data_IF_154228997794
#
_entry.id   IF_154228997794
#
_cell.length_a   1.000
_cell.length_b   1.000
_cell.length_c   1.000
_cell.angle_alpha   90.00
_cell.angle_beta   90.00
_cell.angle_gamma   90.00
#
_symmetry.space_group_name_H-M   'P 1'
#
loop_
_entity.id
_entity.type
_entity.pdbx_description
1 polymer ?
2 non-polymer ?
3 non-polymer ?
4 water ?
#
# COMPACT_ATOMS: atom_id res chain seq x y z
N UNK A 10 8.88 -2.08 21.19
CA UNK A 10 7.48 -2.40 21.56
C UNK A 10 7.04 -3.82 21.11
N UNK A 11 6.13 -3.89 20.15
CA UNK A 11 5.58 -5.18 19.71
C UNK A 11 6.17 -5.58 18.36
N UNK A 12 5.73 -6.73 17.85
CA UNK A 12 6.23 -7.25 16.59
C UNK A 12 5.84 -6.35 15.43
N UNK A 13 4.54 -6.17 15.23
CA UNK A 13 4.03 -5.29 14.18
C UNK A 13 4.71 -3.93 14.22
N UNK A 14 5.02 -3.46 15.43
CA UNK A 14 5.60 -2.14 15.61
C UNK A 14 6.82 -1.94 14.71
N UNK A 15 7.64 -2.97 14.61
CA UNK A 15 8.95 -2.85 13.99
C UNK A 15 9.09 -3.70 12.74
N UNK A 16 7.96 -4.27 12.29
CA UNK A 16 7.98 -5.21 11.18
C UNK A 16 7.91 -4.48 9.85
N UNK A 17 8.93 -4.65 9.03
CA UNK A 17 9.13 -3.81 7.85
C UNK A 17 7.91 -3.74 6.95
N UNK A 18 7.21 -4.85 6.77
CA UNK A 18 6.07 -4.81 5.87
C UNK A 18 4.97 -3.96 6.43
N UNK A 19 4.89 -3.86 7.75
CA UNK A 19 3.86 -3.02 8.33
C UNK A 19 4.26 -1.58 8.17
N UNK A 20 5.55 -1.34 8.37
CA UNK A 20 6.08 -0.02 8.26
C UNK A 20 5.86 0.47 6.83
N UNK A 21 6.04 -0.38 5.83
CA UNK A 21 5.77 0.04 4.45
C UNK A 21 4.30 0.26 4.21
N UNK A 22 3.49 -0.74 4.49
CA UNK A 22 2.06 -0.65 4.24
C UNK A 22 1.43 0.54 4.97
N UNK A 23 1.73 0.74 6.26
CA UNK A 23 1.12 1.84 7.02
C UNK A 23 1.56 3.23 6.52
N UNK A 24 2.84 3.37 6.19
CA UNK A 24 3.36 4.60 5.59
C UNK A 24 2.57 4.95 4.36
N UNK A 25 2.51 3.99 3.44
CA UNK A 25 1.86 4.17 2.16
C UNK A 25 0.40 4.54 2.38
N UNK A 26 -0.25 3.86 3.32
CA UNK A 26 -1.65 4.09 3.58
C UNK A 26 -1.86 5.45 4.18
N UNK A 27 -1.03 5.82 5.14
CA UNK A 27 -1.17 7.12 5.78
C UNK A 27 -0.78 8.28 4.86
N UNK A 28 0.24 8.12 4.05
CA UNK A 28 0.64 9.21 3.17
C UNK A 28 -0.45 9.49 2.16
N UNK A 29 -1.09 8.42 1.70
CA UNK A 29 -2.14 8.48 0.70
C UNK A 29 -3.45 9.00 1.21
N UNK A 30 -3.79 8.68 2.46
CA UNK A 30 -5.13 8.96 2.99
C UNK A 30 -5.43 10.43 2.87
N UNK A 31 -4.38 11.22 3.08
CA UNK A 31 -4.42 12.67 2.91
C UNK A 31 -5.05 13.00 1.55
N UNK A 32 -4.28 12.75 0.51
CA UNK A 32 -4.66 12.96 -0.87
C UNK A 32 -5.90 12.20 -1.33
N UNK A 33 -6.09 10.98 -0.85
CA UNK A 33 -7.20 10.08 -1.27
C UNK A 33 -8.55 10.64 -0.89
N UNK A 34 -8.56 11.74 -0.14
CA UNK A 34 -9.82 12.31 0.27
C UNK A 34 -10.20 13.34 -0.78
N UNK A 35 -9.22 14.11 -1.23
CA UNK A 35 -9.42 15.07 -2.32
C UNK A 35 -9.94 14.38 -3.57
N UNK A 36 -9.26 13.30 -3.98
CA UNK A 36 -9.69 12.46 -5.09
C UNK A 36 -11.16 12.13 -4.93
N UNK A 37 -11.54 11.69 -3.74
CA UNK A 37 -12.94 11.40 -3.44
C UNK A 37 -13.83 12.61 -3.73
N UNK A 38 -13.27 13.80 -3.55
CA UNK A 38 -14.05 15.03 -3.68
C UNK A 38 -14.31 15.35 -5.15
N UNK A 39 -13.27 15.30 -5.97
CA UNK A 39 -13.41 15.52 -7.40
C UNK A 39 -14.23 14.42 -8.05
N UNK A 40 -14.70 13.47 -7.25
CA UNK A 40 -15.62 12.44 -7.71
C UNK A 40 -14.92 11.36 -8.51
N UNK A 41 -13.71 10.99 -8.08
CA UNK A 41 -12.94 9.98 -8.78
C UNK A 41 -12.71 8.77 -7.88
N UNK A 42 -12.27 7.67 -8.50
CA UNK A 42 -11.88 6.51 -7.76
C UNK A 42 -10.37 6.45 -7.82
N UNK A 43 -9.76 5.82 -6.83
CA UNK A 43 -8.32 5.73 -6.80
C UNK A 43 -7.72 5.21 -8.14
N UNK A 44 -8.27 4.11 -8.69
CA UNK A 44 -7.66 3.66 -9.97
C UNK A 44 -7.87 4.63 -11.13
N UNK A 45 -8.94 5.42 -11.11
CA UNK A 45 -9.08 6.43 -12.17
C UNK A 45 -8.01 7.51 -12.03
N UNK A 46 -7.79 7.93 -10.80
CA UNK A 46 -6.79 8.93 -10.53
C UNK A 46 -5.45 8.39 -11.03
N UNK A 47 -5.15 7.15 -10.67
CA UNK A 47 -3.88 6.59 -11.14
C UNK A 47 -3.71 6.60 -12.65
N UNK A 48 -4.79 6.38 -13.40
CA UNK A 48 -4.71 6.38 -14.85
C UNK A 48 -4.41 7.79 -15.32
N UNK A 49 -5.08 8.79 -14.75
CA UNK A 49 -4.81 10.20 -15.09
C UNK A 49 -3.36 10.56 -14.78
N UNK A 50 -2.88 10.10 -13.62
CA UNK A 50 -1.50 10.31 -13.20
C UNK A 50 -0.53 9.74 -14.23
N UNK A 51 -0.82 8.56 -14.77
CA UNK A 51 0.11 7.93 -15.69
C UNK A 51 0.12 8.67 -16.99
N UNK A 52 -1.03 9.23 -17.35
CA UNK A 52 -1.21 9.70 -18.70
C UNK A 52 -0.95 11.21 -18.86
N UNK A 53 -0.70 11.90 -17.73
CA UNK A 53 -0.44 13.33 -17.76
C UNK A 53 0.84 13.71 -18.52
N UNK A 54 1.81 12.81 -18.49
CA UNK A 54 3.18 13.03 -18.96
C UNK A 54 3.48 12.22 -20.21
N UNK A 55 2.56 11.36 -20.62
CA UNK A 55 2.77 10.46 -21.77
C UNK A 55 1.62 10.67 -22.72
N UNK A 56 1.89 10.53 -24.01
CA UNK A 56 0.90 10.74 -25.07
C UNK A 56 -0.09 9.59 -25.18
N UNK A 57 0.44 8.36 -25.28
CA UNK A 57 -0.30 7.11 -25.43
C UNK A 57 0.28 6.20 -24.38
N UNK A 58 -0.46 5.18 -24.01
CA UNK A 58 0.03 4.13 -23.15
C UNK A 58 -0.82 2.85 -23.28
N UNK A 59 -0.17 1.69 -23.22
CA UNK A 59 -0.83 0.40 -23.19
C UNK A 59 -1.54 0.18 -21.88
N UNK A 60 -2.67 -0.54 -21.97
CA UNK A 60 -3.46 -0.87 -20.81
C UNK A 60 -2.65 -1.77 -19.87
N UNK A 61 -1.79 -2.61 -20.44
CA UNK A 61 -0.91 -3.45 -19.64
C UNK A 61 -0.03 -2.60 -18.75
N UNK A 62 0.61 -1.57 -19.33
CA UNK A 62 1.49 -0.67 -18.58
C UNK A 62 0.72 0.17 -17.56
N UNK A 63 -0.49 0.58 -17.93
CA UNK A 63 -1.33 1.37 -17.04
C UNK A 63 -1.58 0.56 -15.80
N UNK A 64 -2.00 -0.70 -16.01
CA UNK A 64 -2.27 -1.62 -14.93
C UNK A 64 -1.03 -1.84 -14.06
N UNK A 65 0.13 -2.02 -14.70
CA UNK A 65 1.40 -2.20 -13.98
C UNK A 65 1.59 -1.02 -13.04
N UNK A 66 1.72 0.19 -13.60
CA UNK A 66 1.94 1.38 -12.78
C UNK A 66 0.85 1.56 -11.75
N UNK A 67 -0.38 1.14 -12.02
CA UNK A 67 -1.43 1.41 -11.03
C UNK A 67 -1.59 0.29 -10.00
N UNK A 68 -0.73 -0.73 -10.09
CA UNK A 68 -0.85 -1.88 -9.20
C UNK A 68 -2.26 -2.49 -9.28
N UNK A 69 -2.68 -2.81 -10.50
CA UNK A 69 -4.02 -3.33 -10.80
C UNK A 69 -3.90 -4.57 -11.64
N UNK A 70 -4.83 -5.47 -11.46
CA UNK A 70 -4.86 -6.62 -12.32
C UNK A 70 -5.42 -6.12 -13.66
N UNK A 71 -4.93 -6.68 -14.74
CA UNK A 71 -5.17 -6.11 -16.04
C UNK A 71 -6.62 -6.05 -16.47
N UNK A 72 -7.44 -7.01 -16.09
CA UNK A 72 -8.80 -6.94 -16.59
C UNK A 72 -9.63 -5.95 -15.80
N UNK A 73 -9.39 -5.85 -14.50
CA UNK A 73 -10.06 -4.77 -13.74
C UNK A 73 -9.67 -3.43 -14.34
N UNK A 74 -8.38 -3.22 -14.58
CA UNK A 74 -7.93 -2.00 -15.24
C UNK A 74 -8.62 -1.70 -16.58
N UNK A 75 -8.81 -2.74 -17.39
CA UNK A 75 -9.39 -2.61 -18.70
C UNK A 75 -10.85 -2.23 -18.59
N UNK A 76 -11.56 -2.82 -17.62
CA UNK A 76 -12.93 -2.39 -17.35
C UNK A 76 -12.90 -0.87 -17.09
N UNK A 77 -12.10 -0.47 -16.09
CA UNK A 77 -12.06 0.92 -15.66
C UNK A 77 -11.65 1.88 -16.76
N UNK A 78 -10.54 1.59 -17.45
CA UNK A 78 -10.21 2.41 -18.60
C UNK A 78 -11.41 2.53 -19.55
N UNK A 79 -12.04 1.40 -19.89
CA UNK A 79 -13.15 1.42 -20.84
C UNK A 79 -14.33 2.26 -20.37
N UNK A 80 -14.62 2.25 -19.08
CA UNK A 80 -15.64 3.15 -18.57
C UNK A 80 -15.19 4.61 -18.68
N UNK A 81 -13.91 4.86 -18.45
CA UNK A 81 -13.44 6.23 -18.57
C UNK A 81 -13.62 6.73 -20.00
N UNK A 82 -13.32 5.84 -20.94
CA UNK A 82 -13.57 6.08 -22.33
C UNK A 82 -15.03 6.49 -22.57
N UNK A 83 -15.97 5.66 -22.13
CA UNK A 83 -17.36 6.01 -22.26
C UNK A 83 -17.66 7.37 -21.67
N UNK A 84 -17.02 7.71 -20.56
CA UNK A 84 -17.27 9.01 -19.96
C UNK A 84 -16.48 10.14 -20.62
N UNK A 85 -15.73 9.85 -21.70
CA UNK A 85 -15.01 10.89 -22.46
C UNK A 85 -13.73 11.42 -21.84
N UNK A 86 -13.13 10.70 -20.88
CA UNK A 86 -11.87 11.14 -20.25
C UNK A 86 -10.65 10.62 -20.96
N UNK A 87 -10.85 9.53 -21.72
CA UNK A 87 -9.75 8.77 -22.24
C UNK A 87 -10.19 8.22 -23.57
N UNK A 88 -9.28 8.11 -24.52
CA UNK A 88 -9.67 7.60 -25.84
C UNK A 88 -8.57 6.70 -26.38
N UNK A 89 -8.90 5.79 -27.28
CA UNK A 89 -7.92 4.90 -27.86
C UNK A 89 -7.29 5.59 -29.03
N UNK A 90 -5.98 5.45 -29.15
CA UNK A 90 -5.22 6.09 -30.22
C UNK A 90 -5.35 5.26 -31.48
N UNK A 91 -5.95 5.82 -32.53
CA UNK A 91 -6.14 5.12 -33.81
C UNK A 91 -4.80 4.77 -34.50
N UNK A 98 -3.61 -2.75 -32.37
CA UNK A 98 -2.74 -2.16 -31.32
C UNK A 98 -3.37 -1.11 -30.36
N UNK A 99 -3.54 -1.46 -29.09
CA UNK A 99 -4.37 -0.68 -28.21
C UNK A 99 -3.53 0.19 -27.30
N UNK A 100 -3.68 1.50 -27.45
CA UNK A 100 -2.96 2.53 -26.70
C UNK A 100 -4.01 3.55 -26.29
N UNK A 101 -3.93 4.05 -25.06
CA UNK A 101 -4.92 4.99 -24.53
C UNK A 101 -4.27 6.34 -24.30
N UNK A 102 -4.99 7.40 -24.63
CA UNK A 102 -4.52 8.72 -24.29
C UNK A 102 -5.65 9.48 -23.66
N UNK A 103 -5.35 10.62 -23.04
CA UNK A 103 -6.38 11.46 -22.44
C UNK A 103 -7.13 12.26 -23.50
N UNK A 104 -8.42 12.55 -23.26
CA UNK A 104 -9.11 13.56 -24.06
C UNK A 104 -8.80 14.96 -23.51
N UNK A 105 -9.26 16.01 -24.16
CA UNK A 105 -9.09 17.33 -23.57
C UNK A 105 -9.69 17.34 -22.19
N UNK A 106 -10.86 16.74 -22.02
CA UNK A 106 -11.46 16.77 -20.71
C UNK A 106 -10.66 16.02 -19.69
N UNK A 107 -10.17 14.85 -20.07
CA UNK A 107 -9.39 14.03 -19.19
C UNK A 107 -8.14 14.78 -18.81
N UNK A 108 -7.61 15.53 -19.78
CA UNK A 108 -6.37 16.22 -19.57
C UNK A 108 -6.57 17.36 -18.58
N UNK A 109 -7.66 18.11 -18.75
CA UNK A 109 -7.95 19.20 -17.84
C UNK A 109 -8.08 18.62 -16.43
N UNK A 110 -8.70 17.46 -16.33
CA UNK A 110 -8.84 16.81 -15.04
C UNK A 110 -7.52 16.30 -14.49
N UNK A 111 -6.71 15.63 -15.32
CA UNK A 111 -5.38 15.19 -14.90
C UNK A 111 -4.53 16.35 -14.43
N UNK A 112 -4.55 17.44 -15.17
CA UNK A 112 -3.70 18.56 -14.83
C UNK A 112 -4.03 19.04 -13.45
N UNK A 113 -5.32 19.14 -13.24
CA UNK A 113 -5.82 19.63 -12.00
C UNK A 113 -5.47 18.70 -10.83
N UNK A 114 -5.67 17.39 -10.98
CA UNK A 114 -5.37 16.49 -9.89
C UNK A 114 -3.90 16.29 -9.68
N UNK A 115 -3.13 16.24 -10.77
CA UNK A 115 -1.71 16.08 -10.56
C UNK A 115 -1.14 17.31 -9.86
N UNK A 116 -1.61 18.51 -10.23
CA UNK A 116 -1.23 19.70 -9.46
C UNK A 116 -1.44 19.46 -7.96
N UNK A 117 -2.65 19.05 -7.55
CA UNK A 117 -2.89 18.70 -6.14
C UNK A 117 -1.94 17.66 -5.62
N UNK A 118 -1.76 16.60 -6.38
CA UNK A 118 -0.80 15.60 -5.93
C UNK A 118 0.55 16.26 -5.60
N UNK A 119 1.10 17.04 -6.55
CA UNK A 119 2.44 17.61 -6.39
C UNK A 119 2.45 18.65 -5.21
N UNK A 120 1.32 19.30 -4.94
CA UNK A 120 1.20 20.19 -3.77
C UNK A 120 1.23 19.40 -2.45
N UNK A 121 0.42 18.34 -2.33
CA UNK A 121 0.46 17.47 -1.16
C UNK A 121 1.86 16.92 -0.98
N UNK A 122 2.44 16.41 -2.06
CA UNK A 122 3.76 15.81 -1.99
C UNK A 122 4.81 16.80 -1.43
N UNK A 123 4.72 18.05 -1.87
CA UNK A 123 5.63 19.06 -1.44
C UNK A 123 5.53 19.32 0.05
N UNK A 124 4.30 19.39 0.57
CA UNK A 124 4.13 19.60 1.99
C UNK A 124 4.72 18.45 2.76
N UNK A 125 4.53 17.24 2.26
CA UNK A 125 5.06 16.08 2.98
C UNK A 125 6.59 16.06 3.02
N UNK A 126 7.20 16.26 1.85
CA UNK A 126 8.64 16.13 1.74
C UNK A 126 9.32 17.26 2.47
N UNK A 127 8.63 18.39 2.55
CA UNK A 127 9.12 19.52 3.23
C UNK A 127 9.19 19.17 4.71
N UNK A 128 8.13 18.59 5.24
CA UNK A 128 8.07 18.14 6.63
C UNK A 128 9.10 17.07 6.97
N UNK A 129 9.67 16.46 5.94
CA UNK A 129 10.64 15.42 6.16
C UNK A 129 12.07 15.93 6.03
N UNK A 130 12.25 17.19 5.67
CA UNK A 130 13.57 17.65 5.29
C UNK A 130 14.57 17.80 6.48
N UNK A 131 14.05 17.87 7.71
CA UNK A 131 14.86 17.96 8.94
C UNK A 131 15.26 16.61 9.51
N UNK A 132 14.78 15.52 8.89
CA UNK A 132 14.69 14.21 9.55
C UNK A 132 15.58 13.15 8.88
N UNK A 133 15.65 11.93 9.45
CA UNK A 133 16.22 10.75 8.74
C UNK A 133 15.51 10.51 7.42
N UNK A 134 14.26 10.93 7.34
CA UNK A 134 13.44 10.52 6.21
C UNK A 134 13.65 11.47 5.05
N UNK A 135 14.61 12.36 5.16
CA UNK A 135 14.77 13.38 4.13
C UNK A 135 14.99 12.80 2.74
N UNK A 136 15.82 11.75 2.66
CA UNK A 136 16.12 11.04 1.40
C UNK A 136 15.14 9.91 1.04
N UNK A 137 13.89 9.99 1.50
CA UNK A 137 12.96 8.87 1.38
C UNK A 137 12.77 8.34 -0.04
N UNK A 138 12.55 9.25 -0.99
CA UNK A 138 12.47 8.87 -2.38
C UNK A 138 13.65 8.00 -2.84
N UNK A 139 14.88 8.43 -2.56
CA UNK A 139 16.03 7.65 -2.94
C UNK A 139 16.02 6.28 -2.28
N UNK A 140 15.77 6.24 -0.97
CA UNK A 140 15.67 5.00 -0.24
C UNK A 140 14.71 4.03 -0.93
N UNK A 141 13.47 4.49 -1.17
CA UNK A 141 12.49 3.66 -1.83
C UNK A 141 12.96 3.21 -3.23
N UNK A 142 13.56 4.09 -4.03
CA UNK A 142 13.93 3.68 -5.39
C UNK A 142 15.09 2.68 -5.34
N UNK A 143 15.87 2.69 -4.26
CA UNK A 143 16.88 1.67 -4.05
C UNK A 143 16.21 0.35 -3.68
N UNK A 144 15.27 0.40 -2.72
CA UNK A 144 14.57 -0.81 -2.30
C UNK A 144 13.94 -1.47 -3.52
N UNK A 145 13.24 -0.66 -4.31
CA UNK A 145 12.62 -1.14 -5.55
C UNK A 145 13.63 -1.77 -6.51
N UNK A 146 14.82 -1.19 -6.62
CA UNK A 146 15.84 -1.73 -7.51
C UNK A 146 16.38 -3.06 -7.04
N UNK A 147 16.48 -3.22 -5.71
CA UNK A 147 16.92 -4.48 -5.13
C UNK A 147 15.82 -5.51 -5.37
N UNK A 148 14.58 -5.14 -5.09
CA UNK A 148 13.49 -6.08 -5.30
C UNK A 148 13.30 -6.55 -6.73
N UNK A 149 14.11 -6.08 -7.68
CA UNK A 149 13.96 -6.51 -9.08
C UNK A 149 15.13 -7.40 -9.59
N UNK B 10 12.50 12.62 -15.83
CA UNK B 10 11.62 11.45 -16.19
C UNK B 10 10.13 11.83 -15.99
N UNK B 11 9.25 10.85 -15.72
CA UNK B 11 7.78 11.07 -15.70
C UNK B 11 7.28 11.27 -14.27
N UNK B 12 6.07 11.81 -14.11
CA UNK B 12 5.51 12.06 -12.81
C UNK B 12 5.37 10.81 -11.93
N UNK B 13 4.67 9.78 -12.40
CA UNK B 13 4.46 8.61 -11.58
C UNK B 13 5.80 8.03 -11.08
N UNK B 14 6.74 7.84 -12.00
CA UNK B 14 7.99 7.17 -11.64
C UNK B 14 8.76 7.82 -10.46
N UNK B 15 8.66 9.16 -10.31
CA UNK B 15 9.21 9.87 -9.13
C UNK B 15 8.25 10.32 -8.02
N UNK B 16 6.99 9.92 -8.08
CA UNK B 16 6.01 10.42 -7.12
C UNK B 16 6.09 9.65 -5.81
N UNK B 17 6.14 10.38 -4.68
CA UNK B 17 6.31 9.73 -3.39
C UNK B 17 5.29 8.63 -3.11
N UNK B 18 4.02 8.92 -3.40
CA UNK B 18 2.93 8.00 -3.10
C UNK B 18 3.00 6.74 -3.96
N UNK B 19 3.44 6.91 -5.20
CA UNK B 19 3.68 5.76 -6.05
C UNK B 19 4.82 4.92 -5.47
N UNK B 20 5.93 5.57 -5.15
CA UNK B 20 7.08 4.86 -4.63
C UNK B 20 6.72 4.14 -3.34
N UNK B 21 5.94 4.77 -2.46
CA UNK B 21 5.53 4.05 -1.25
C UNK B 21 4.68 2.82 -1.60
N UNK B 22 3.66 3.01 -2.44
CA UNK B 22 2.70 1.96 -2.69
C UNK B 22 3.32 0.78 -3.44
N UNK B 23 4.14 1.07 -4.44
CA UNK B 23 4.84 0.03 -5.18
C UNK B 23 5.79 -0.76 -4.26
N UNK B 24 6.56 -0.06 -3.45
CA UNK B 24 7.45 -0.70 -2.48
C UNK B 24 6.71 -1.67 -1.60
N UNK B 25 5.61 -1.22 -1.03
CA UNK B 25 4.92 -2.01 -0.06
C UNK B 25 4.41 -3.27 -0.79
N UNK B 26 3.88 -3.09 -2.00
CA UNK B 26 3.43 -4.19 -2.80
C UNK B 26 4.56 -5.19 -3.11
N UNK B 27 5.65 -4.70 -3.68
CA UNK B 27 6.72 -5.60 -4.08
C UNK B 27 7.43 -6.24 -2.90
N UNK B 28 7.52 -5.51 -1.81
CA UNK B 28 8.21 -6.07 -0.65
C UNK B 28 7.37 -7.19 -0.04
N UNK B 29 6.05 -6.98 0.00
CA UNK B 29 5.09 -7.92 0.59
C UNK B 29 4.81 -9.15 -0.28
N UNK B 30 5.04 -9.00 -1.58
CA UNK B 30 4.62 -10.01 -2.55
C UNK B 30 5.04 -11.43 -2.16
N UNK B 31 6.31 -11.61 -1.81
CA UNK B 31 6.78 -12.95 -1.55
C UNK B 31 6.13 -13.56 -0.31
N UNK B 32 6.04 -12.79 0.76
CA UNK B 32 5.39 -13.29 1.94
C UNK B 32 3.90 -13.55 1.72
N UNK B 33 3.24 -12.66 0.97
CA UNK B 33 1.85 -12.88 0.67
C UNK B 33 1.67 -14.18 -0.13
N UNK B 34 2.59 -14.48 -1.05
CA UNK B 34 2.62 -15.79 -1.73
C UNK B 34 2.53 -16.97 -0.74
N UNK B 35 3.29 -16.83 0.34
CA UNK B 35 3.40 -17.82 1.37
C UNK B 35 2.09 -17.99 2.15
N UNK B 36 1.51 -16.87 2.57
CA UNK B 36 0.20 -16.87 3.24
C UNK B 36 -0.85 -17.57 2.36
N UNK B 37 -0.88 -17.20 1.07
CA UNK B 37 -1.83 -17.72 0.10
C UNK B 37 -1.72 -19.25 0.07
N UNK B 38 -0.48 -19.74 -0.04
CA UNK B 38 -0.20 -21.18 -0.05
C UNK B 38 -0.69 -21.90 1.19
N UNK B 39 -0.64 -21.20 2.33
CA UNK B 39 -1.12 -21.67 3.62
C UNK B 39 -2.65 -21.66 3.72
N UNK B 40 -3.33 -21.31 2.63
CA UNK B 40 -4.79 -21.15 2.62
C UNK B 40 -5.37 -19.96 3.39
N UNK B 41 -4.53 -18.96 3.65
CA UNK B 41 -4.90 -17.79 4.43
C UNK B 41 -5.00 -16.51 3.61
N UNK B 42 -5.89 -15.60 4.04
CA UNK B 42 -6.01 -14.30 3.41
C UNK B 42 -5.13 -13.27 4.13
N UNK B 43 -4.70 -12.25 3.39
CA UNK B 43 -3.82 -11.23 3.98
C UNK B 43 -4.41 -10.60 5.25
N UNK B 44 -5.68 -10.22 5.22
CA UNK B 44 -6.20 -9.67 6.47
C UNK B 44 -6.13 -10.66 7.63
N UNK B 45 -6.36 -11.96 7.35
CA UNK B 45 -6.31 -12.95 8.43
C UNK B 45 -4.91 -12.99 9.04
N UNK B 46 -3.89 -12.97 8.20
CA UNK B 46 -2.54 -13.00 8.74
C UNK B 46 -2.25 -11.75 9.59
N UNK B 47 -2.76 -10.60 9.16
CA UNK B 47 -2.49 -9.38 9.89
C UNK B 47 -3.12 -9.46 11.26
N UNK B 48 -4.35 -10.00 11.34
CA UNK B 48 -4.96 -10.16 12.65
C UNK B 48 -4.07 -11.03 13.52
N UNK B 49 -3.59 -12.15 12.96
CA UNK B 49 -2.66 -13.02 13.69
C UNK B 49 -1.38 -12.29 14.06
N UNK B 50 -0.82 -11.55 13.11
CA UNK B 50 0.38 -10.77 13.43
C UNK B 50 0.13 -9.79 14.60
N UNK B 51 -1.03 -9.13 14.61
CA UNK B 51 -1.32 -8.19 15.71
C UNK B 51 -1.54 -8.86 17.04
N UNK B 52 -2.03 -10.11 17.03
CA UNK B 52 -2.40 -10.72 18.30
C UNK B 52 -1.32 -11.59 18.91
N UNK B 53 -0.25 -11.83 18.18
CA UNK B 53 0.82 -12.69 18.67
C UNK B 53 1.44 -12.17 19.99
N UNK B 54 1.81 -10.88 20.07
CA UNK B 54 2.34 -10.33 21.34
C UNK B 54 1.24 -10.01 22.32
N UNK B 55 0.24 -9.27 21.88
CA UNK B 55 -0.80 -8.78 22.75
C UNK B 55 -1.73 -9.89 23.24
N UNK B 56 -2.31 -9.72 24.42
CA UNK B 56 -3.22 -10.73 24.94
C UNK B 56 -4.62 -10.57 24.39
N UNK B 57 -5.03 -9.34 24.12
CA UNK B 57 -6.39 -9.04 23.76
C UNK B 57 -6.41 -7.68 23.10
N UNK B 58 -7.21 -7.51 22.05
CA UNK B 58 -7.33 -6.24 21.37
C UNK B 58 -8.75 -5.94 21.01
N UNK B 59 -9.06 -4.66 20.94
CA UNK B 59 -10.35 -4.18 20.54
C UNK B 59 -10.39 -4.30 19.05
N UNK B 60 -11.53 -4.64 18.50
CA UNK B 60 -11.59 -4.85 17.06
C UNK B 60 -11.21 -3.55 16.35
N UNK B 61 -11.54 -2.43 16.98
CA UNK B 61 -11.27 -1.13 16.37
C UNK B 61 -9.77 -0.88 16.21
N UNK B 62 -8.96 -1.31 17.17
CA UNK B 62 -7.50 -1.18 17.05
C UNK B 62 -6.96 -2.19 16.02
N UNK B 63 -7.52 -3.40 16.03
CA UNK B 63 -7.13 -4.38 15.05
C UNK B 63 -7.37 -3.81 13.65
N UNK B 64 -8.52 -3.15 13.46
CA UNK B 64 -8.80 -2.54 12.18
C UNK B 64 -7.75 -1.50 11.78
N UNK B 65 -7.45 -0.56 12.66
CA UNK B 65 -6.44 0.42 12.37
C UNK B 65 -5.07 -0.20 12.08
N UNK B 66 -4.65 -1.19 12.86
CA UNK B 66 -3.36 -1.83 12.59
C UNK B 66 -3.37 -2.58 11.29
N UNK B 67 -4.52 -3.14 10.92
CA UNK B 67 -4.57 -3.93 9.69
C UNK B 67 -4.89 -3.15 8.45
N UNK B 68 -5.12 -1.85 8.63
CA UNK B 68 -5.51 -0.94 7.57
C UNK B 68 -6.80 -1.36 6.93
N UNK B 69 -7.85 -1.55 7.72
CA UNK B 69 -9.16 -1.92 7.19
C UNK B 69 -10.24 -1.09 7.77
N UNK B 70 -11.34 -1.03 7.05
CA UNK B 70 -12.56 -0.48 7.61
C UNK B 70 -13.05 -1.39 8.72
N UNK B 71 -13.73 -0.77 9.67
CA UNK B 71 -14.22 -1.44 10.86
C UNK B 71 -15.06 -2.67 10.50
N UNK B 72 -16.05 -2.50 9.65
CA UNK B 72 -17.01 -3.57 9.41
C UNK B 72 -16.37 -4.72 8.64
N UNK B 73 -15.46 -4.42 7.71
CA UNK B 73 -14.79 -5.45 6.95
C UNK B 73 -13.96 -6.27 7.94
N UNK B 74 -13.28 -5.56 8.85
CA UNK B 74 -12.45 -6.19 9.86
C UNK B 74 -13.27 -7.11 10.74
N UNK B 75 -14.51 -6.74 10.99
CA UNK B 75 -15.27 -7.58 11.87
C UNK B 75 -15.83 -8.82 11.17
N UNK B 76 -16.15 -8.70 9.87
CA UNK B 76 -16.53 -9.86 9.09
C UNK B 76 -15.39 -10.86 9.12
N UNK B 77 -14.18 -10.34 8.96
CA UNK B 77 -13.01 -11.20 9.02
C UNK B 77 -12.80 -11.82 10.36
N UNK B 78 -12.85 -11.02 11.42
CA UNK B 78 -12.65 -11.58 12.73
C UNK B 78 -13.73 -12.61 12.99
N UNK B 79 -14.98 -12.34 12.63
CA UNK B 79 -16.02 -13.35 12.84
C UNK B 79 -15.69 -14.69 12.19
N UNK B 80 -15.10 -14.63 11.01
CA UNK B 80 -14.80 -15.86 10.27
C UNK B 80 -13.73 -16.65 10.99
N UNK B 81 -12.71 -15.94 11.49
CA UNK B 81 -11.67 -16.56 12.25
C UNK B 81 -12.20 -17.14 13.55
N UNK B 82 -13.14 -16.44 14.17
CA UNK B 82 -13.83 -16.92 15.34
C UNK B 82 -14.50 -18.24 14.99
N UNK B 83 -15.29 -18.30 13.92
CA UNK B 83 -16.01 -19.54 13.57
C UNK B 83 -15.08 -20.73 13.32
N UNK B 84 -13.85 -20.40 12.95
CA UNK B 84 -12.90 -21.40 12.54
C UNK B 84 -12.15 -21.85 13.77
N UNK B 85 -12.29 -21.13 14.88
CA UNK B 85 -11.56 -21.47 16.08
C UNK B 85 -10.17 -20.83 16.23
N UNK B 86 -9.85 -19.80 15.44
CA UNK B 86 -8.56 -19.15 15.61
C UNK B 86 -8.55 -18.05 16.65
N UNK B 87 -9.73 -17.50 16.90
CA UNK B 87 -9.83 -16.23 17.65
C UNK B 87 -11.06 -16.24 18.52
N UNK B 88 -11.01 -15.67 19.71
CA UNK B 88 -12.20 -15.65 20.57
C UNK B 88 -12.47 -14.29 21.23
N UNK B 89 -13.72 -14.03 21.63
CA UNK B 89 -14.06 -12.77 22.32
C UNK B 89 -13.73 -12.91 23.79
N UNK B 90 -13.12 -11.87 24.35
CA UNK B 90 -12.82 -11.81 25.76
C UNK B 90 -14.09 -11.38 26.49
N UNK B 91 -14.48 -12.16 27.49
CA UNK B 91 -15.70 -11.91 28.31
C UNK B 91 -15.62 -10.59 29.10
N UNK B 92 -16.77 -9.94 29.32
CA UNK B 92 -16.87 -8.64 30.05
C UNK B 92 -18.22 -8.37 30.76
N UNK B 93 -18.40 -7.17 31.36
CA UNK B 93 -19.66 -6.77 32.05
C UNK B 93 -20.49 -5.75 31.25
N UNK B 98 -16.69 -1.64 23.35
CA UNK B 98 -15.29 -1.89 23.62
C UNK B 98 -14.96 -3.36 23.81
N UNK B 99 -15.48 -4.23 22.96
CA UNK B 99 -15.14 -5.65 22.97
C UNK B 99 -13.71 -5.91 22.53
N UNK B 100 -13.13 -6.97 23.07
CA UNK B 100 -11.76 -7.33 22.87
C UNK B 100 -11.69 -8.75 22.37
N UNK B 101 -10.60 -9.09 21.73
CA UNK B 101 -10.52 -10.34 21.01
C UNK B 101 -9.14 -10.94 21.21
N UNK B 102 -9.04 -12.24 21.32
CA UNK B 102 -7.73 -12.86 21.54
C UNK B 102 -7.55 -14.16 20.76
N UNK B 103 -6.30 -14.59 20.58
CA UNK B 103 -6.03 -15.88 19.95
C UNK B 103 -6.49 -17.03 20.83
N UNK B 104 -6.96 -18.10 20.19
CA UNK B 104 -7.16 -19.35 20.88
C UNK B 104 -5.80 -20.01 20.92
N UNK B 105 -5.68 -21.20 21.51
CA UNK B 105 -4.40 -21.92 21.45
C UNK B 105 -3.97 -22.23 20.04
N UNK B 106 -4.90 -22.74 19.24
CA UNK B 106 -4.63 -23.02 17.84
C UNK B 106 -4.22 -21.73 17.15
N UNK B 107 -4.96 -20.66 17.43
CA UNK B 107 -4.67 -19.37 16.86
C UNK B 107 -3.25 -18.98 17.17
N UNK B 108 -2.86 -19.19 18.42
CA UNK B 108 -1.55 -18.76 18.90
C UNK B 108 -0.45 -19.60 18.27
N UNK B 109 -0.72 -20.87 18.04
CA UNK B 109 0.30 -21.73 17.42
C UNK B 109 0.58 -21.27 15.99
N UNK B 110 -0.51 -20.95 15.28
CA UNK B 110 -0.44 -20.63 13.89
C UNK B 110 0.26 -19.28 13.74
N UNK B 111 -0.19 -18.29 14.52
CA UNK B 111 0.44 -17.00 14.54
C UNK B 111 1.91 -17.12 14.81
N UNK B 112 2.27 -18.02 15.72
CA UNK B 112 3.67 -18.11 16.05
C UNK B 112 4.49 -18.61 14.89
N UNK B 113 4.00 -19.61 14.18
CA UNK B 113 4.80 -20.12 13.11
C UNK B 113 4.82 -19.15 11.92
N UNK B 114 3.72 -18.45 11.68
CA UNK B 114 3.73 -17.40 10.67
C UNK B 114 4.65 -16.23 11.00
N UNK B 115 4.60 -15.75 12.24
CA UNK B 115 5.48 -14.64 12.60
C UNK B 115 6.95 -15.05 12.44
N UNK B 116 7.27 -16.28 12.81
CA UNK B 116 8.60 -16.82 12.54
C UNK B 116 8.99 -16.66 11.05
N UNK B 117 8.17 -17.18 10.13
CA UNK B 117 8.41 -16.99 8.69
C UNK B 117 8.54 -15.54 8.31
N UNK B 118 7.59 -14.72 8.78
CA UNK B 118 7.64 -13.30 8.44
C UNK B 118 9.01 -12.73 8.81
N UNK B 119 9.48 -13.04 10.02
CA UNK B 119 10.75 -12.50 10.50
C UNK B 119 11.91 -12.93 9.62
N UNK B 120 11.95 -14.21 9.25
CA UNK B 120 13.05 -14.75 8.44
C UNK B 120 13.07 -14.11 7.05
N UNK B 121 11.89 -13.96 6.45
CA UNK B 121 11.71 -13.31 5.16
C UNK B 121 12.17 -11.82 5.23
N UNK B 122 11.87 -11.16 6.36
CA UNK B 122 12.28 -9.79 6.62
C UNK B 122 13.78 -9.70 6.73
N UNK B 123 14.40 -10.68 7.39
CA UNK B 123 15.83 -10.66 7.58
C UNK B 123 16.52 -10.89 6.25
N UNK B 124 15.95 -11.78 5.45
CA UNK B 124 16.48 -12.01 4.12
C UNK B 124 16.59 -10.66 3.42
N UNK B 125 15.48 -9.93 3.42
CA UNK B 125 15.44 -8.67 2.70
C UNK B 125 16.37 -7.57 3.29
N UNK B 126 16.37 -7.44 4.62
CA UNK B 126 17.22 -6.45 5.25
C UNK B 126 18.67 -6.68 4.95
N UNK B 127 19.06 -7.95 4.89
CA UNK B 127 20.41 -8.33 4.49
C UNK B 127 20.70 -7.75 3.12
N UNK B 128 19.85 -8.08 2.15
CA UNK B 128 20.02 -7.63 0.78
C UNK B 128 20.16 -6.11 0.71
N UNK B 129 19.54 -5.41 1.65
CA UNK B 129 19.57 -3.95 1.69
C UNK B 129 20.78 -3.35 2.39
N UNK B 130 21.37 -4.13 3.29
CA UNK B 130 22.45 -3.69 4.19
C UNK B 130 23.59 -2.89 3.54
N UNK B 131 24.08 -3.29 2.37
CA UNK B 131 25.16 -2.50 1.75
C UNK B 131 24.66 -1.14 1.25
N UNK B 132 23.38 -1.07 0.90
CA UNK B 132 22.83 0.02 0.10
C UNK B 132 22.36 1.29 0.81
N UNK B 133 21.84 2.21 0.01
CA UNK B 133 21.10 3.39 0.48
C UNK B 133 19.97 3.04 1.41
N UNK B 134 19.26 1.96 1.08
CA UNK B 134 18.08 1.55 1.82
C UNK B 134 18.39 0.84 3.14
N UNK B 135 19.67 0.77 3.52
CA UNK B 135 20.04 0.00 4.71
C UNK B 135 19.22 0.38 5.94
N UNK B 136 18.89 1.66 6.11
CA UNK B 136 18.09 2.12 7.26
C UNK B 136 16.62 2.42 6.93
N UNK B 137 16.07 1.69 5.95
CA UNK B 137 14.66 1.78 5.56
C UNK B 137 13.71 1.81 6.76
N UNK B 138 14.00 1.03 7.78
CA UNK B 138 13.11 0.93 8.92
C UNK B 138 13.02 2.21 9.74
N UNK B 139 14.16 2.86 10.02
CA UNK B 139 14.12 4.10 10.78
C UNK B 139 13.48 5.15 9.91
N UNK B 140 13.79 5.09 8.63
CA UNK B 140 13.28 6.06 7.71
C UNK B 140 11.75 6.06 7.80
N UNK B 141 11.16 4.86 7.73
CA UNK B 141 9.70 4.72 7.68
C UNK B 141 9.10 5.10 9.04
N UNK B 142 9.77 4.65 10.10
CA UNK B 142 9.48 5.07 11.47
C UNK B 142 9.38 6.59 11.56
N UNK B 143 10.39 7.28 11.03
CA UNK B 143 10.43 8.74 10.97
C UNK B 143 9.22 9.28 10.19
N UNK B 144 8.94 8.65 9.05
CA UNK B 144 7.84 9.08 8.21
C UNK B 144 6.49 9.03 8.95
N UNK B 145 6.18 7.88 9.55
CA UNK B 145 4.94 7.71 10.29
C UNK B 145 4.83 8.72 11.42
N UNK B 146 5.92 8.90 12.15
CA UNK B 146 5.98 9.89 13.22
C UNK B 146 5.56 11.27 12.71
N UNK B 147 6.13 11.68 11.58
CA UNK B 147 5.78 12.95 10.96
C UNK B 147 4.32 12.97 10.52
N UNK B 148 3.85 11.84 9.99
CA UNK B 148 2.52 11.77 9.42
C UNK B 148 1.44 11.84 10.49
N UNK B 149 1.87 11.99 11.75
CA UNK B 149 0.96 11.94 12.88
C UNK B 149 0.49 13.34 13.26
X LIG C 1 -12.28 4.20 -4.38
X LIG C 1 -13.04 3.12 -3.76
X LIG C 1 -10.92 3.81 -4.70
X LIG C 1 -12.96 4.46 -5.64
X LIG C 1 -12.34 5.42 -3.52
X LIG D 1 -18.97 -0.69 -15.45
X LIG D 1 -20.02 -1.46 -14.78
X LIG D 1 -18.02 -1.54 -16.18
X LIG D 1 -19.59 0.36 -16.34
X LIG D 1 -18.14 -0.07 -14.40
X LIG E 1 -5.98 9.81 -32.12
X LIG E 1 -6.73 9.50 -30.92
X LIG E 1 -4.65 10.32 -31.78
X LIG E 1 -5.83 8.60 -32.94
X LIG E 1 -6.76 10.83 -32.83
X LIG F 1 -10.13 14.91 -27.73
X LIG F 1 -10.95 15.51 -26.66
X LIG F 1 -8.71 14.89 -27.40
X LIG F 1 -10.52 13.53 -28.07
X LIG F 1 -10.30 15.76 -28.90
X LIG G 1 3.50 1.89 -23.52
X LIG G 1 2.31 1.53 -22.76
X LIG G 1 4.44 0.77 -23.46
X LIG G 1 3.14 2.20 -24.91
X LIG G 1 4.08 3.06 -22.87
X LIG H 1 0.35 4.65 -8.35
X LIG H 1 0.23 3.86 -7.19
X LIG H 1 0.17 6.09 -7.80
X LIG H 1 -0.62 6.17 -6.59
X LIG H 1 -0.41 6.96 -8.92
X LIG H 1 -0.08 6.10 -9.99
X LIG I 1 -6.60 -2.55 22.78
X LIG I 1 -7.38 -2.60 24.02
X LIG I 1 -5.32 -3.25 22.86
X LIG I 1 -7.38 -3.14 21.71
X LIG I 1 -6.29 -1.16 22.40
X LIG J 1 0.64 -6.83 9.97
X LIG J 1 1.66 -6.80 9.01
X LIG J 1 -0.34 -5.81 9.40
X LIG J 1 -1.03 -5.28 10.48
X LIG J 1 0.30 -4.67 8.61
X LIG J 1 -0.69 -3.94 7.91
X LIG K 1 -10.23 -14.89 29.20
X LIG K 1 -9.34 -14.09 28.47
X LIG K 1 -11.54 -14.77 28.43
X LIG K 1 -12.32 -13.71 28.93
X LIG K 1 -12.33 -16.06 28.49
X LIG K 1 -13.12 -16.01 27.33
#
# INVERSE_FOLDING_TARGET
SNAXNDTPDDTFVSGYLLYLLAASSEEASAQFHDHIRAQGLRVPEWRVLACLVDNDAMMITRLAKLSLMEQSRMTRIVDQMDARGLVTRVADAKDKRRVRVRLTDDGRALAESLVASARAHETRLLSALADTDAARIKGVLRTLLDVLDRPRESR
SNAXNDTPDDTFVSGYLLYLLAASSEEASAQFHDHIRAQGLRVPEWRVLACLVDNDAMMITRLAKLSLMEQSRMTRIVDQMDARGLVTRVADAKDKRRVRVRLTDDGRALAESLVASARAHETRLLSALADTDAARIKGVLRTLLDVLDRPRESR
SO4 S O1 O2 O3 O4
SO4 S O1 O2 O3 O4
SO4 S O1 O2 O3 O4
SO4 S O1 O2 O3 O4
SO4 S O1 O2 O3 O4
GOL C1 O1 C2 O2 C3 O3
SO4 S O1 O2 O3 O4
GOL C1 O1 C2 O2 C3 O3
GOL C1 O1 C2 O2 C3 O3
#
